data_IF_767786389103
#
_entry.id   IF_767786389103
#
_cell.length_a   1.000
_cell.length_b   1.000
_cell.length_c   1.000
_cell.angle_alpha   90.00
_cell.angle_beta   90.00
_cell.angle_gamma   90.00
#
_symmetry.space_group_name_H-M   'P 1'
#
loop_
_entity.id
_entity.type
_entity.pdbx_description
1 polymer ?
#
# COMPACT_ATOMS: atom_id res chain seq x y z
N UNK A 1 0.99 9.19 22.40
CA UNK A 1 1.74 8.69 21.05
C UNK A 1 0.25 9.23 19.72
N UNK A 2 -0.89 8.58 20.16
CA UNK A 2 -2.13 9.17 19.19
C UNK A 2 -1.82 10.26 19.06
N UNK A 3 -2.24 10.83 20.40
CA UNK A 3 -2.74 12.38 20.35
C UNK A 3 -1.54 13.17 19.49
N UNK A 4 -0.43 13.16 20.12
CA UNK A 4 1.06 13.57 18.96
C UNK A 4 0.80 13.83 17.99
N UNK A 5 0.68 12.28 17.15
CA UNK A 5 0.73 12.33 15.48
C UNK A 5 -0.76 13.11 15.10
N UNK A 6 -1.82 12.55 16.18
CA UNK A 6 -2.65 13.81 15.93
C UNK A 6 -2.98 15.11 15.37
N UNK A 7 -2.13 15.48 16.33
CA UNK A 7 -1.86 17.07 16.72
C UNK A 7 -0.85 17.40 15.60
N UNK A 8 -0.06 16.69 15.48
CA UNK A 8 1.20 17.10 14.23
C UNK A 8 0.55 16.65 13.09
N UNK A 9 -0.13 16.03 12.56
CA UNK A 9 -1.11 15.40 11.35
C UNK A 9 -1.95 16.42 10.84
N UNK A 10 -2.38 17.45 11.97
CA UNK A 10 -3.53 18.66 12.43
C UNK A 10 -4.93 18.26 11.74
N UNK A 11 -5.12 17.02 11.34
CA UNK A 11 -6.64 16.66 10.88
C UNK A 11 -6.23 16.02 9.14
N UNK A 12 -5.31 16.11 8.80
CA UNK A 12 -5.12 15.63 7.63
C UNK A 12 -5.49 13.74 8.10
N UNK A 13 -6.26 12.88 6.88
CA UNK A 13 -6.16 11.87 7.02
C UNK A 13 -6.12 11.69 5.60
N UNK A 14 -5.91 10.22 5.66
CA UNK A 14 -5.38 9.59 4.09
C UNK A 14 -6.77 8.84 3.58
N UNK A 15 -6.82 8.87 2.17
CA UNK A 15 -8.36 8.35 1.78
C UNK A 15 -8.27 7.14 2.16
N UNK A 16 -9.44 5.99 2.72
CA UNK A 16 -9.45 4.52 2.54
C UNK A 16 -8.86 3.92 1.26
N UNK A 17 -8.00 2.77 1.93
CA UNK A 17 -7.03 2.07 1.22
C UNK A 17 -7.66 1.51 -0.13
N UNK A 18 -8.84 0.92 -0.11
CA UNK A 18 -10.03 0.69 -1.06
C UNK A 18 -10.08 1.38 -2.41
N UNK A 19 -10.12 2.72 -1.76
CA UNK A 19 -10.69 4.45 -2.85
C UNK A 19 -8.92 4.29 -3.46
N UNK A 20 -7.89 4.41 -2.93
CA UNK A 20 -6.40 4.35 -3.72
C UNK A 20 -6.59 2.95 -4.39
N UNK A 21 -6.67 1.92 -3.82
CA UNK A 21 -6.06 0.74 -4.93
C UNK A 21 -7.32 1.08 -6.24
N UNK A 22 -8.86 1.55 -5.61
CA UNK A 22 -9.26 1.39 -6.58
C UNK A 22 -9.06 2.52 -7.87
N UNK A 23 -8.21 3.58 -7.64
CA UNK A 23 -7.94 4.85 -8.17
C UNK A 23 -6.77 4.12 -9.30
N UNK A 24 -5.82 3.26 -8.54
CA UNK A 24 -4.81 2.55 -9.11
C UNK A 24 -5.55 1.87 -10.19
N UNK A 25 -6.32 1.04 -10.35
CA UNK A 25 -6.85 0.00 -11.08
C UNK A 25 -7.48 0.90 -12.47
N UNK A 26 -8.02 1.57 -12.13
CA UNK A 26 -8.57 2.81 -12.90
C UNK A 26 -7.29 3.47 -14.00
N UNK A 27 -6.33 4.55 -13.35
CA UNK A 27 -5.57 4.82 -14.42
C UNK A 27 -4.38 3.63 -14.45
N UNK A 28 -4.18 2.50 -13.84
CA UNK A 28 -3.52 1.31 -15.35
C UNK A 28 -4.34 1.24 -16.24
N UNK A 29 -5.45 0.58 -15.92
CA UNK A 29 -6.49 0.39 -16.82
C UNK A 29 -6.77 1.58 -18.08
N UNK A 30 -6.84 2.46 -17.74
CA UNK A 30 -6.45 3.73 -18.56
C UNK A 30 -5.49 3.63 -19.52
N UNK A 31 -3.83 3.34 -19.03
CA UNK A 31 -3.24 3.23 -19.65
C UNK A 31 -2.99 2.39 -20.63
N UNK A 32 -3.45 1.25 -20.47
CA UNK A 32 -3.54 -0.15 -21.21
C UNK A 32 -4.37 -0.47 -22.33
N UNK A 33 -5.76 0.54 -22.24
CA UNK A 33 -6.62 0.41 -22.60
C UNK A 33 -6.16 1.77 -24.14
N UNK A 34 -5.24 2.86 -23.30
CA UNK A 34 -4.38 4.03 -24.11
C UNK A 34 -3.48 3.43 -25.04
N UNK A 35 -2.82 2.07 -24.74
CA UNK A 35 -1.85 1.70 -25.10
C UNK A 35 -0.32 2.42 -24.98
N UNK A 36 -0.13 3.50 -23.67
CA UNK A 36 0.75 4.04 -23.14
C UNK A 36 1.77 2.83 -22.49
N UNK A 37 2.76 3.38 -21.89
CA UNK A 37 4.44 2.83 -21.77
C UNK A 37 3.29 2.12 -19.95
N UNK A 38 3.72 0.88 -19.35
CA UNK A 38 3.05 0.76 -17.99
C UNK A 38 4.40 1.38 -16.79
N UNK A 39 3.92 2.76 -16.97
CA UNK A 39 5.08 3.53 -16.24
C UNK A 39 3.73 4.26 -15.37
N UNK A 40 3.74 3.63 -14.28
CA UNK A 40 2.25 4.42 -12.91
C UNK A 40 2.82 6.15 -12.87
N UNK A 41 1.31 6.86 -13.64
CA UNK A 41 1.39 8.29 -12.64
C UNK A 41 1.26 8.35 -11.44
N UNK A 42 2.17 9.18 -10.54
CA UNK A 42 1.99 8.95 -9.33
C UNK A 42 1.22 10.43 -8.89
N UNK A 43 0.32 10.59 -8.45
CA UNK A 43 -0.04 12.01 -8.19
C UNK A 43 -0.65 11.96 -6.34
N UNK A 44 -0.32 12.81 -5.71
CA UNK A 44 -0.11 13.02 -4.74
C UNK A 44 -1.32 12.69 -3.64
N UNK A 45 -2.46 13.62 -4.66
CA UNK A 45 -4.21 13.66 -4.08
C UNK A 45 -4.86 12.48 -4.41
N UNK A 46 -4.24 11.75 -5.04
CA UNK A 46 -4.65 10.00 -4.72
C UNK A 46 -4.79 9.75 -3.17
N UNK A 47 -4.18 10.08 -2.46
CA UNK A 47 -4.09 9.61 -0.74
C UNK A 47 -4.59 10.53 -0.10
N UNK A 48 -5.06 11.56 -0.53
CA UNK A 48 -5.51 12.60 0.70
C UNK A 48 -6.75 13.30 0.46
N UNK A 49 -7.84 13.43 1.34
CA UNK A 49 -8.93 13.79 1.33
C UNK A 49 -9.15 15.56 1.03
N UNK A 50 -8.09 15.62 0.68
CA UNK A 50 -7.87 17.25 1.14
C UNK A 50 -6.62 17.79 0.15
N UNK A 51 -6.30 18.90 0.07
CA UNK A 51 -5.51 19.22 -0.14
C UNK A 51 -4.71 19.73 0.88
N UNK A 52 -3.50 18.70 1.05
CA UNK A 52 -2.54 18.69 2.37
C UNK A 52 -1.57 20.28 2.10
N UNK A 53 -1.66 21.11 1.39
CA UNK A 53 -0.68 22.50 0.92
C UNK A 53 -1.82 23.72 1.15
N UNK A 54 -3.28 23.14 1.68
CA UNK A 54 -4.45 24.26 2.00
C UNK A 54 -4.25 24.85 2.75
N UNK A 55 -4.65 26.28 3.39
CA UNK A 55 -5.07 26.76 4.62
C UNK A 55 -5.85 25.70 5.40
N UNK A 56 -5.43 25.92 6.89
CA UNK A 56 -6.24 24.98 7.96
C UNK A 56 -6.90 25.32 8.46
N UNK A 57 -7.91 25.08 8.64
CA UNK A 57 -9.16 25.81 9.74
C UNK A 57 -9.23 25.82 11.18
N UNK A 58 -9.51 26.96 11.84
CA UNK A 58 -9.80 26.65 13.23
C UNK A 58 -10.26 26.06 14.56
N UNK A 59 -10.54 24.95 13.44
CA UNK A 59 -11.52 23.79 14.31
C UNK A 59 -11.61 22.56 13.97
N UNK A 60 -11.18 21.29 14.33
CA UNK A 60 -11.26 20.00 14.13
C UNK A 60 -12.10 19.43 15.21
N UNK A 61 -13.17 18.80 13.94
CA UNK A 61 -13.89 17.50 14.12
C UNK A 61 -13.67 16.17 13.98
N UNK A 62 -13.17 15.19 15.57
CA UNK A 62 -12.88 13.62 15.12
C UNK A 62 -14.13 13.16 15.70
N UNK A 63 -14.76 12.17 14.80
CA UNK A 63 -15.95 11.54 15.01
C UNK A 63 -14.91 10.24 15.32
N UNK A 64 -15.01 9.30 16.40
CA UNK A 64 -14.33 8.02 17.05
C UNK A 64 -15.04 7.19 16.12
N UNK A 65 -14.34 6.60 15.25
CA UNK A 65 -14.22 5.50 14.30
C UNK A 65 -14.72 4.06 15.09
N UNK A 66 -15.43 3.04 14.69
CA UNK A 66 -15.74 1.62 15.28
C UNK A 66 -14.39 0.72 14.61
N UNK A 67 -13.91 0.44 15.87
CA UNK A 67 -13.16 -0.67 15.76
C UNK A 67 -12.72 -1.94 15.65
N UNK A 68 -14.79 -2.48 15.60
CA UNK A 68 -14.89 -4.50 15.21
C UNK A 68 -14.45 -4.75 16.67
N UNK A 69 -14.39 -5.70 16.20
CA UNK A 69 -13.83 -6.60 17.18
C UNK A 69 -12.13 -7.16 17.82
N UNK A 70 -11.66 -6.35 18.14
CA UNK A 70 -9.99 -6.32 18.52
C UNK A 70 -9.76 -8.13 18.56
N UNK A 71 -10.19 -8.74 19.52
CA UNK A 71 -9.79 -10.30 19.50
C UNK A 71 -10.15 -10.86 18.67
N UNK A 72 -11.17 -10.84 17.47
CA UNK A 72 -11.23 -11.41 16.38
C UNK A 72 -10.28 -10.78 15.19
N UNK A 73 -9.59 -9.74 15.13
CA UNK A 73 -8.56 -8.94 14.56
C UNK A 73 -7.33 -9.80 14.57
N UNK A 74 -6.76 -9.79 15.62
CA UNK A 74 -5.85 -10.01 16.96
C UNK A 74 -5.93 -11.78 16.36
N UNK A 75 -6.90 -12.71 16.49
CA UNK A 75 -6.63 -14.26 16.22
C UNK A 75 -6.30 -14.36 14.51
N UNK A 76 -7.08 -13.74 13.61
CA UNK A 76 -6.87 -13.61 12.06
C UNK A 76 -5.19 -13.12 11.75
N UNK A 77 -4.69 -12.17 12.80
CA UNK A 77 -3.71 -11.90 12.43
C UNK A 77 -2.54 -12.76 12.62
N UNK A 78 -2.46 -13.64 14.01
CA UNK A 78 -1.57 -14.80 14.34
C UNK A 78 -1.65 -15.89 13.29
N UNK A 79 -3.00 -16.04 12.79
CA UNK A 79 -3.41 -17.03 11.92
C UNK A 79 -2.81 -17.02 10.55
N UNK A 80 -2.70 -15.60 10.30
CA UNK A 80 -2.76 -15.35 8.83
C UNK A 80 -1.17 -15.18 9.06
N UNK A 81 -0.22 -14.88 9.75
CA UNK A 81 0.98 -14.75 10.43
C UNK A 81 2.19 -16.39 10.16
N UNK A 82 1.15 -17.37 11.27
CA UNK A 82 1.75 -18.83 10.98
C UNK A 82 1.67 -19.52 10.14
N UNK A 83 0.11 -19.04 9.01
CA UNK A 83 0.49 -19.75 7.62
C UNK A 83 1.55 -19.08 6.91
N UNK A 84 1.98 -17.86 6.66
CA UNK A 84 2.86 -17.63 5.99
C UNK A 84 4.35 -17.70 6.34
N UNK A 85 4.51 -18.11 7.82
CA UNK A 85 5.99 -18.85 8.51
C UNK A 85 5.91 -20.51 8.05
N UNK A 86 4.59 -20.84 7.95
CA UNK A 86 4.95 -22.30 7.47
C UNK A 86 5.57 -22.36 6.20
N UNK A 87 5.22 -21.12 5.14
CA UNK A 87 5.95 -21.61 4.16
C UNK A 87 7.11 -21.64 3.72
N UNK A 88 7.91 -21.00 4.93
CA UNK A 88 9.50 -20.61 4.67
C UNK A 88 10.32 -21.55 4.89
N UNK A 89 9.70 -23.11 5.24
CA UNK A 89 10.60 -23.94 4.73
C UNK A 89 10.92 -24.21 3.15
N UNK A 90 9.73 -24.11 2.66
CA UNK A 90 9.72 -24.00 1.17
C UNK A 90 10.32 -23.42 0.24
N UNK A 91 10.41 -22.08 1.02
CA UNK A 91 11.46 -21.00 0.32
C UNK A 91 12.47 -21.02 1.30
N UNK A 92 13.05 -21.70 1.40
CA UNK A 92 14.72 -21.50 1.81
C UNK A 92 15.37 -22.72 1.15
N UNK A 93 14.45 -23.75 0.43
CA UNK A 93 14.65 -24.63 -0.36
C UNK A 93 14.52 -24.70 -1.73
N UNK A 94 13.38 -23.09 -2.41
CA UNK A 94 13.40 -22.71 -3.92
C UNK A 94 14.55 -22.54 -4.35
N UNK A 95 14.74 -21.98 -5.71
CA UNK A 95 15.73 -22.13 -6.17
C UNK A 95 15.41 -20.53 -7.57
N UNK A 96 14.34 -20.24 -7.18
CA UNK A 96 13.71 -18.64 -8.11
C UNK A 96 14.62 -17.64 -7.98
N UNK A 97 14.90 -17.29 -8.86
CA UNK A 97 15.67 -15.74 -8.81
C UNK A 97 14.70 -14.92 -7.95
N UNK A 98 14.97 -13.66 -7.63
CA UNK A 98 14.20 -12.25 -7.29
C UNK A 98 12.79 -12.12 -8.18
N UNK A 99 13.89 -11.83 -9.57
CA UNK A 99 12.80 -11.14 -10.66
C UNK A 99 11.35 -12.36 -10.68
N UNK A 100 11.63 -13.79 -10.78
CA UNK A 100 11.07 -14.96 -11.06
C UNK A 100 9.65 -15.13 -9.71
N UNK A 101 10.79 -14.75 -8.44
CA UNK A 101 9.57 -14.42 -7.14
C UNK A 101 8.58 -13.19 -7.80
N UNK A 102 9.23 -12.29 -8.14
CA UNK A 102 8.25 -11.04 -8.10
C UNK A 102 7.36 -11.53 -9.38
N UNK A 103 7.39 -12.00 -10.44
CA UNK A 103 6.39 -12.09 -10.93
C UNK A 103 5.70 -13.34 -10.70
N UNK A 104 5.80 -13.99 -9.75
CA UNK A 104 5.30 -15.53 -9.23
C UNK A 104 3.81 -14.26 -7.94
N UNK A 105 4.54 -13.62 -7.41
CA UNK A 105 3.97 -12.80 -6.42
C UNK A 105 2.76 -12.00 -7.19
N UNK A 106 3.02 -11.52 -8.23
CA UNK A 106 2.05 -10.47 -9.36
C UNK A 106 1.13 -11.49 -9.89
N UNK A 107 1.58 -12.88 -10.16
CA UNK A 107 0.67 -13.43 -10.50
C UNK A 107 -0.42 -14.20 -9.53
N UNK A 108 0.12 -14.30 -8.54
CA UNK A 108 -0.78 -14.85 -7.27
C UNK A 108 -1.50 -13.54 -7.29
N UNK A 109 -1.30 -12.53 -7.17
CA UNK A 109 -2.21 -11.27 -6.72
C UNK A 109 -3.24 -11.47 -7.91
N UNK A 110 -2.86 -11.47 -9.03
CA UNK A 110 -4.16 -11.22 -9.93
C UNK A 110 -5.11 -12.36 -9.95
N UNK A 111 -5.05 -14.07 -9.74
CA UNK A 111 -5.41 -15.12 -9.65
C UNK A 111 -6.31 -14.72 -8.30
N UNK A 112 -5.60 -13.90 -6.80
CA UNK A 112 -6.44 -13.57 -5.65
C UNK A 112 -7.71 -12.82 -5.97
N UNK A 113 -7.62 -11.28 -7.13
CA UNK A 113 -8.53 -10.55 -7.24
C UNK A 113 -9.66 -11.75 -8.24
N UNK A 114 -9.31 -12.56 -9.04
CA UNK A 114 -10.10 -13.26 -9.72
C UNK A 114 -10.98 -14.31 -9.04
N UNK A 115 -10.21 -14.96 -8.36
CA UNK A 115 -10.79 -16.07 -7.15
C UNK A 115 -11.94 -15.23 -6.11
N UNK A 116 -11.91 -13.70 -5.56
CA UNK A 116 -12.07 -13.01 -4.84
C UNK A 116 -14.09 -12.14 -5.75
N UNK A 117 -13.57 -12.80 -7.20
CA UNK A 117 -14.69 -12.25 -7.61
C UNK A 117 -15.63 -13.47 -8.18
N UNK A 118 -14.63 -14.76 -8.36
CA UNK A 118 -15.44 -15.74 -8.81
C UNK A 118 -15.79 -16.18 -7.18
N UNK A 119 -15.64 -16.23 -6.16
CA UNK A 119 -16.36 -16.41 -5.13
C UNK A 119 -17.59 -15.38 -5.16
N UNK A 120 -17.27 -14.52 -4.94
CA UNK A 120 -18.45 -13.56 -4.82
C UNK A 120 -19.52 -13.90 -5.85
N UNK A 121 -19.65 -14.05 -7.26
CA UNK A 121 -20.69 -14.84 -8.47
C UNK A 121 -21.08 -15.83 -8.06
N UNK A 122 -20.94 -16.98 -7.51
CA UNK A 122 -20.73 -18.29 -7.00
C UNK A 122 -22.10 -17.83 -5.64
N UNK A 123 -21.59 -17.29 -4.87
CA UNK A 123 -22.68 -17.10 -3.61
C UNK A 123 -23.75 -16.16 -3.98
N UNK A 124 -23.26 -15.18 -4.76
CA UNK A 124 -24.79 -14.65 -5.70
C UNK A 124 -25.70 -15.71 -6.54
N UNK A 125 -25.11 -16.15 -6.99
CA UNK A 125 -25.78 -17.39 -7.99
C UNK A 125 -26.51 -18.92 -6.81
N UNK A 126 -25.94 -18.85 -5.81
CA UNK A 126 -26.68 -19.53 -4.92
C UNK A 126 -27.47 -18.96 -3.82
N UNK A 127 -28.15 -17.73 -4.20
CA UNK A 127 -29.20 -16.91 -3.49
C UNK A 127 -28.54 -16.04 -2.67
N UNK A 128 -27.63 -16.48 -2.05
CA UNK A 128 -26.64 -15.40 -0.89
C UNK A 128 -26.51 -13.99 -1.50
N UNK A 129 -27.76 -12.97 -1.54
CA UNK A 129 -27.30 -11.74 -1.77
C UNK A 129 -26.82 -11.14 -0.45
N UNK A 130 -26.43 -11.57 0.56
CA UNK A 130 -25.64 -10.49 1.78
C UNK A 130 -24.38 -10.34 0.70
N UNK A 131 -23.89 -10.99 0.14
CA UNK A 131 -22.65 -11.06 -0.33
C UNK A 131 -22.38 -9.98 -1.13
N UNK A 132 -23.41 -8.94 -1.29
CA UNK A 132 -23.50 -7.58 -2.14
C UNK A 132 -23.04 -6.71 -1.06
N UNK A 133 -23.43 -6.79 0.12
CA UNK A 133 -22.85 -5.74 1.42
C UNK A 133 -21.59 -6.55 1.94
N UNK A 134 -21.02 -7.54 1.90
CA UNK A 134 -20.30 -8.38 2.67
C UNK A 134 -19.17 -8.93 2.28
N UNK A 135 -19.44 -8.77 0.37
CA UNK A 135 -18.55 -9.22 -0.36
C UNK A 135 -16.97 -9.24 0.26
N UNK A 136 -16.18 -9.71 -0.17
CA UNK A 136 -14.48 -8.90 -0.26
C UNK A 136 -14.54 -7.96 -1.44
N UNK A 137 -13.79 -6.50 -0.69
CA UNK A 137 -13.44 -5.62 -1.38
C UNK A 137 -12.97 -5.94 -3.09
N UNK A 138 -11.60 -6.88 -2.86
CA UNK A 138 -10.89 -7.51 -4.27
C UNK A 138 -11.97 -7.65 -5.22
N UNK A 139 -13.19 -8.25 -4.64
CA UNK A 139 -14.20 -8.94 -5.74
C UNK A 139 -14.82 -7.56 -6.73
N UNK A 140 -15.50 -6.45 -5.72
CA UNK A 140 -15.81 -4.80 -6.31
C UNK A 140 -14.81 -4.18 -7.36
N UNK A 141 -13.27 -4.74 -7.48
CA UNK A 141 -12.56 -3.90 -8.49
C UNK A 141 -12.42 -4.36 -9.70
N UNK A 142 -12.63 -5.90 -9.90
CA UNK A 142 -12.95 -7.03 -10.75
C UNK A 142 -14.18 -6.53 -11.30
N UNK A 143 -15.50 -6.46 -10.45
CA UNK A 143 -16.31 -6.21 -10.92
C UNK A 143 -16.55 -4.85 -11.53
N UNK A 144 -15.99 -4.09 -11.80
CA UNK A 144 -16.27 -2.67 -11.70
C UNK A 144 -15.33 -2.31 -13.15
N UNK A 145 -14.09 -3.43 -13.23
CA UNK A 145 -13.06 -3.74 -14.49
C UNK A 145 -14.11 -4.53 -15.25
N UNK A 146 -14.97 -5.38 -15.24
CA UNK A 146 -15.71 -6.20 -15.81
C UNK A 146 -16.96 -5.38 -16.94
N UNK A 147 -17.53 -4.35 -15.81
CA UNK A 147 -18.24 -3.85 -16.31
C UNK A 147 -17.93 -2.17 -17.19
N UNK A 148 -16.94 -1.91 -17.06
CA UNK A 148 -15.97 -1.00 -18.19
C UNK A 148 -15.98 -1.30 -19.62
N UNK A 149 -17.23 -0.74 -20.09
CA UNK A 149 -17.67 -1.18 -21.93
C UNK A 149 -15.78 -0.83 -22.78
N UNK A 150 -15.13 0.09 -22.50
CA UNK A 150 -14.15 -0.38 -23.21
C UNK A 150 -13.70 -1.33 -23.49
N UNK A 151 -13.71 -2.57 -22.65
CA UNK A 151 -13.02 -3.80 -22.55
C UNK A 151 -13.61 -4.92 -23.49
N UNK A 152 -14.71 -4.39 -24.14
CA UNK A 152 -15.42 -5.20 -25.15
C UNK A 152 -17.21 -4.97 -25.23
N UNK A 153 -17.40 -5.26 -25.76
CA UNK A 153 -19.39 -5.76 -26.04
C UNK A 153 -19.76 -6.45 -25.53
N UNK A 154 -19.83 -7.32 -25.33
CA UNK A 154 -20.28 -8.64 -24.33
C UNK A 154 -19.87 -8.95 -23.58
N UNK A 155 -20.30 -9.38 -22.50
CA UNK A 155 -19.67 -9.56 -21.12
C UNK A 155 -18.68 -10.62 -21.31
N UNK A 156 -18.53 -11.43 -21.68
CA UNK A 156 -17.78 -12.50 -22.01
C UNK A 156 -16.06 -11.47 -22.93
N UNK A 157 -16.34 -10.93 -23.70
CA UNK A 157 -15.11 -10.21 -24.08
C UNK A 157 -14.38 -9.43 -23.04
N UNK A 158 -15.51 -8.83 -22.10
CA UNK A 158 -15.40 -7.93 -21.34
C UNK A 158 -14.29 -8.91 -19.61
N UNK A 159 -14.94 -10.55 -19.88
CA UNK A 159 -14.11 -10.72 -18.34
C UNK A 159 -12.92 -11.63 -19.33
N UNK A 160 -12.93 -11.96 -20.38
CA UNK A 160 -11.53 -12.23 -21.10
C UNK A 160 -10.83 -10.66 -21.06
N UNK A 161 -10.82 -9.84 -21.04
CA UNK A 161 -9.86 -8.22 -21.64
C UNK A 161 -9.42 -8.19 -20.11
N UNK A 162 -10.47 -8.44 -18.86
CA UNK A 162 -10.40 -8.03 -17.69
C UNK A 162 -9.06 -8.98 -17.35
N UNK A 163 -9.66 -10.45 -17.63
CA UNK A 163 -8.34 -11.48 -17.34
C UNK A 163 -6.58 -10.98 -18.15
N UNK A 164 -6.68 -10.76 -19.35
CA UNK A 164 -5.71 -10.33 -19.66
C UNK A 164 -5.11 -8.97 -19.05
N UNK A 165 -5.65 -7.90 -18.74
CA UNK A 165 -5.63 -6.75 -18.11
C UNK A 165 -4.25 -7.44 -16.65
N UNK A 166 -5.06 -8.12 -16.10
CA UNK A 166 -4.67 -8.27 -14.71
C UNK A 166 -3.38 -9.38 -14.77
N UNK A 167 -2.74 -9.69 -16.16
CA UNK A 167 -1.98 -10.60 -16.61
C UNK A 167 -0.93 -9.46 -17.06
N UNK A 168 -1.36 -8.01 -17.35
CA UNK A 168 -0.19 -7.25 -18.07
C UNK A 168 0.90 -6.93 -17.30
N UNK A 169 1.66 -5.97 -17.66
CA UNK A 169 2.86 -4.99 -17.40
C UNK A 169 2.03 -3.98 -16.35
N UNK A 170 0.83 -3.49 -16.85
CA UNK A 170 0.06 -2.18 -16.09
C UNK A 170 -0.36 -2.57 -15.11
N UNK A 171 -0.93 -3.72 -15.12
CA UNK A 171 -1.22 -4.03 -13.32
C UNK A 171 -0.20 -4.43 -12.83
N UNK A 172 1.32 -5.20 -13.46
CA UNK A 172 2.23 -5.09 -12.54
C UNK A 172 2.94 -4.05 -12.21
N UNK A 173 2.71 -2.75 -13.08
CA UNK A 173 3.31 -1.24 -12.99
C UNK A 173 2.65 -0.79 -11.47
N UNK A 174 1.17 -1.20 -11.62
CA UNK A 174 0.38 -0.17 -10.04
C UNK A 174 1.22 -0.65 -8.42
N UNK A 175 1.19 0.49 -8.32
CA UNK A 175 2.21 0.54 -6.85
C UNK A 175 1.40 -0.39 -5.49
N UNK A 176 0.79 -0.65 -5.68
CA UNK A 176 0.04 -1.61 -4.37
C UNK A 176 0.63 -3.35 -4.76
N UNK A 177 0.46 -3.34 -5.92
CA UNK A 177 1.05 -4.88 -6.43
C UNK A 177 2.46 -4.59 -6.83
N UNK A 178 3.22 -4.01 -7.58
CA UNK A 178 4.54 -4.02 -7.84
C UNK A 178 5.54 -3.92 -6.19
N UNK A 179 4.95 -2.95 -5.29
CA UNK A 179 5.93 -3.15 -4.03
C UNK A 179 5.60 -4.48 -3.03
N UNK A 180 4.38 -5.01 -3.15
CA UNK A 180 3.92 -5.76 -2.53
C UNK A 180 4.57 -6.88 -2.83
N UNK A 181 4.76 -7.08 -4.03
CA UNK A 181 5.33 -8.26 -4.52
C UNK A 181 7.15 -8.08 -4.46
N UNK A 182 7.79 -6.98 -4.16
CA UNK A 182 8.85 -6.75 -4.12
C UNK A 182 8.99 -7.17 -2.39
N UNK A 183 8.05 -6.41 -1.76
CA UNK A 183 8.56 -6.52 0.19
C UNK A 183 8.48 -7.95 0.20
N UNK A 184 7.73 -8.86 -0.71
CA UNK A 184 7.40 -10.70 -0.65
C UNK A 184 8.71 -11.21 -1.03
N UNK A 185 9.28 -10.73 -2.20
CA UNK A 185 10.90 -11.17 -3.06
C UNK A 185 11.73 -11.02 -2.06
N UNK A 186 11.64 -9.81 -1.45
CA UNK A 186 12.73 -9.57 -0.18
C UNK A 186 12.65 -10.05 1.02
N UNK A 187 11.86 -10.24 1.50
CA UNK A 187 11.12 -11.13 2.82
C UNK A 187 11.46 -12.56 2.31
N UNK A 188 11.34 -13.29 0.90
CA UNK A 188 11.86 -14.69 0.75
C UNK A 188 13.51 -14.85 0.68
N UNK A 189 14.40 -13.64 -0.16
CA UNK A 189 15.19 -13.78 0.31
C UNK A 189 16.12 -13.96 1.65
N UNK A 190 15.92 -12.71 2.37
CA UNK A 190 16.29 -12.78 3.97
C UNK A 190 15.96 -13.90 4.21
N UNK A 191 15.02 -15.15 4.31
CA UNK A 191 14.51 -16.33 5.02
C UNK A 191 15.89 -17.14 4.48
N UNK A 192 15.58 -17.27 3.02
CA UNK A 192 16.77 -17.98 2.50
C UNK A 192 18.35 -17.80 2.68
N UNK A 193 18.73 -16.65 3.11
CA UNK A 193 19.59 -16.58 3.81
C UNK A 193 19.63 -16.76 5.44
N UNK A 194 18.84 -17.47 6.11
CA UNK A 194 18.46 -17.99 7.30
C UNK A 194 18.19 -16.93 7.77
N UNK A 195 17.76 -15.84 7.43
CA UNK A 195 16.65 -15.43 9.07
C UNK A 195 15.34 -15.64 9.22
N UNK A 196 14.74 -15.37 10.74
CA UNK A 196 13.30 -16.20 10.80
C UNK A 196 13.42 -17.62 10.88
N UNK A 197 14.72 -18.14 11.13
CA UNK A 197 14.81 -19.58 11.67
C UNK A 197 14.19 -19.97 12.38
N UNK A 198 14.15 -19.20 13.98
CA UNK A 198 12.82 -19.87 15.02
C UNK A 198 11.75 -19.62 14.52
N UNK A 199 10.35 -20.15 14.50
CA UNK A 199 9.43 -19.94 14.15
C UNK A 199 8.55 -19.17 14.83
N UNK A 200 8.81 -19.46 16.33
CA UNK A 200 8.16 -19.17 17.01
C UNK A 200 8.16 -17.42 17.21
N UNK A 201 9.66 -16.97 17.45
CA UNK A 201 10.46 -15.81 16.89
C UNK A 201 9.79 -14.91 15.81
N UNK A 202 9.80 -15.62 14.54
CA UNK A 202 9.22 -15.28 13.25
C UNK A 202 7.86 -14.65 13.64
N UNK A 203 6.88 -15.29 14.13
CA UNK A 203 5.67 -14.81 14.40
C UNK A 203 5.26 -13.63 14.88
N UNK A 204 6.34 -13.67 16.47
CA UNK A 204 6.16 -12.40 16.87
C UNK A 204 6.66 -11.01 16.42
N UNK A 205 8.19 -11.57 15.86
CA UNK A 205 8.15 -10.11 14.60
C UNK A 205 7.77 -9.82 13.56
N UNK A 206 7.22 -10.36 12.77
CA UNK A 206 6.11 -10.55 11.78
C UNK A 206 4.72 -10.18 11.98
N UNK A 207 4.10 -10.19 13.33
CA UNK A 207 3.05 -10.33 13.45
C UNK A 207 1.83 -8.77 13.12
N UNK A 208 2.99 -7.75 12.79
CA UNK A 208 2.53 -6.32 11.76
C UNK A 208 2.21 -6.60 10.73
N UNK A 209 3.21 -7.59 9.99
CA UNK A 209 3.75 -7.64 8.60
C UNK A 209 2.88 -7.40 7.45
N UNK A 210 1.59 -7.79 7.84
CA UNK A 210 0.77 -7.95 6.24
C UNK A 210 0.38 -6.36 6.37
N UNK A 211 -0.03 -5.61 7.78
CA UNK A 211 -0.71 -4.60 7.65
C UNK A 211 0.44 -3.59 6.81
N UNK A 212 1.56 -3.68 7.63
CA UNK A 212 2.74 -3.11 7.57
C UNK A 212 2.63 -3.28 5.60
N UNK A 213 2.83 -4.40 5.06
CA UNK A 213 2.56 -4.35 3.57
C UNK A 213 1.67 -3.57 2.98
N UNK A 214 0.83 -4.17 3.32
CA UNK A 214 -0.56 -3.45 2.73
C UNK A 214 -0.41 -1.96 2.68
N UNK A 215 -0.15 -1.43 3.88
CA UNK A 215 0.13 0.21 3.87
C UNK A 215 1.22 0.65 3.32
N UNK A 216 2.25 0.14 3.40
CA UNK A 216 3.34 0.66 2.92
C UNK A 216 3.09 0.38 1.02
N UNK A 217 2.40 -0.53 0.26
CA UNK A 217 2.50 -0.39 -0.89
C UNK A 217 1.03 0.50 -1.50
N UNK A 218 0.13 0.77 -0.50
CA UNK A 218 -0.90 1.13 -1.05
C UNK A 218 -0.13 2.93 -0.91
N UNK A 219 0.19 3.52 0.44
CA UNK A 219 0.39 4.37 0.79
C UNK A 219 2.01 5.19 0.16
N UNK A 220 3.25 4.42 0.40
CA UNK A 220 4.65 5.10 0.19
C UNK A 220 4.34 6.14 -0.91
N UNK A 221 3.75 5.31 -2.37
CA UNK A 221 4.49 6.17 -3.17
C UNK A 221 3.62 8.00 -3.50
N UNK A 222 2.81 8.08 -2.88
CA UNK A 222 2.24 9.24 -2.53
C UNK A 222 3.06 10.95 -1.55
N UNK A 223 3.85 9.94 -0.71
CA UNK A 223 4.67 10.47 0.20
C UNK A 223 6.06 10.42 0.03
N UNK A 224 6.56 12.13 0.59
CA UNK A 224 8.10 11.94 0.30
C UNK A 224 8.96 11.29 1.16
N UNK A 225 8.56 10.84 2.10
CA UNK A 225 9.05 10.27 3.18
C UNK A 225 8.04 9.56 4.29
N UNK A 226 8.66 8.10 4.70
CA UNK A 226 7.90 7.17 5.32
C UNK A 226 9.00 6.62 7.08
N UNK A 227 8.18 7.06 7.95
CA UNK A 227 9.07 6.33 9.11
C UNK A 227 8.25 5.06 9.08
N UNK A 228 9.45 3.76 9.19
CA UNK A 228 8.98 2.31 9.95
C UNK A 228 9.35 1.83 10.74
N UNK A 229 9.12 0.85 11.53
CA UNK A 229 9.86 0.13 12.60
C UNK A 229 11.07 -0.64 12.05
N UNK A 230 11.90 -0.84 12.86
CA UNK A 230 13.17 -0.96 12.64
C UNK A 230 13.75 -2.62 11.51
N UNK A 231 12.23 -3.68 11.92
CA UNK A 231 11.97 -4.66 10.94
C UNK A 231 11.84 -4.23 9.57
N UNK A 232 11.14 -3.72 9.52
CA UNK A 232 10.43 -3.13 8.55
C UNK A 232 11.54 -2.13 7.57
N UNK A 233 12.70 -1.40 8.12
CA UNK A 233 13.39 -0.57 7.84
C UNK A 233 14.33 -1.81 6.88
N UNK A 234 14.67 -2.61 7.98
CA UNK A 234 15.76 -3.88 7.27
C UNK A 234 14.97 -4.15 6.16
N UNK A 235 13.81 -4.69 5.92
CA UNK A 235 13.42 -5.34 4.67
C UNK A 235 13.23 -4.13 3.76
N UNK A 236 13.02 -3.11 3.57
CA UNK A 236 12.37 -2.01 2.52
C UNK A 236 13.65 -1.72 2.01
N UNK A 237 14.76 -1.25 3.04
CA UNK A 237 16.29 -0.75 2.27
C UNK A 237 16.94 -1.67 1.37
N UNK A 238 16.68 -3.19 0.93
CA UNK A 238 17.10 -3.79 -0.03
C UNK A 238 16.36 -3.17 -1.43
N UNK A 239 17.78 -3.36 -2.10
CA UNK A 239 17.77 -3.38 -3.50
C UNK A 239 16.36 -3.76 -4.63
N UNK A 240 15.85 -4.43 -3.98
CA UNK A 240 14.86 -5.35 -4.56
C UNK A 240 13.41 -4.30 -4.43
N UNK A 241 13.43 -3.71 -3.01
CA UNK A 241 12.47 -3.01 -3.15
C UNK A 241 12.59 -0.94 -3.71
N UNK A 242 13.74 -1.13 -2.68
CA UNK A 242 13.71 0.52 -3.25
C UNK A 242 13.07 1.75 -3.41
N UNK A 243 12.02 2.23 -2.21
CA UNK A 243 11.51 2.42 -2.55
C UNK A 243 11.69 4.34 -3.19
N UNK A 244 12.87 4.84 -2.53
CA UNK A 244 13.38 5.69 -2.92
C UNK A 244 13.82 6.20 -4.16
N UNK A 245 14.63 5.21 -4.38
CA UNK A 245 14.47 5.48 -6.37
C UNK A 245 13.29 5.17 -6.94
N UNK A 246 12.47 3.94 -6.69
CA UNK A 246 11.38 3.82 -7.69
C UNK A 246 10.30 5.05 -7.81
N UNK A 247 10.27 5.18 -6.14
CA UNK A 247 8.92 6.39 -6.05
C UNK A 247 9.21 7.35 -5.69
N UNK A 248 10.36 7.72 -5.23
CA UNK A 248 10.89 8.99 -4.49
C UNK A 248 10.68 9.11 -3.03
N UNK A 249 10.06 7.95 -2.53
CA UNK A 249 9.88 7.92 -0.89
C UNK A 249 11.07 8.03 0.03
N UNK A 250 11.04 8.90 0.85
CA UNK A 250 12.26 8.31 1.50
C UNK A 250 12.10 7.37 2.97
N UNK A 251 12.87 6.51 3.46
CA UNK A 251 12.93 5.89 4.31
C UNK A 251 13.36 6.37 5.86
N UNK A 252 12.51 6.34 6.72
CA UNK A 252 13.33 6.78 8.38
C UNK A 252 12.93 5.27 9.02
N UNK A 253 13.59 5.28 10.43
CA UNK A 253 13.60 4.64 11.36
C UNK A 253 14.40 4.66 12.61
N UNK A 254 14.07 4.19 14.15
CA UNK A 254 14.92 4.07 15.09
C UNK A 254 16.14 4.33 15.08
N UNK A 255 16.76 3.39 13.56
CA UNK A 255 18.30 3.42 12.92
C UNK A 255 18.88 4.26 12.47
N UNK A 256 18.25 5.20 11.51
CA UNK A 256 18.66 6.43 10.84
C UNK A 256 18.09 7.88 11.27
N UNK A 257 17.98 7.90 12.70
CA UNK A 257 17.46 9.42 13.24
C UNK A 257 18.34 10.28 12.72
N UNK A 258 19.70 10.67 12.57
CA UNK A 258 20.74 11.47 12.26
C UNK A 258 20.69 12.18 10.58
N UNK A 259 20.05 10.95 9.87
CA UNK A 259 19.32 11.01 8.58
C UNK A 259 18.11 11.96 8.12
N UNK A 260 16.85 11.32 8.94
CA UNK A 260 16.05 12.14 9.63
C UNK A 260 15.93 13.63 9.86
N UNK A 261 16.99 13.94 10.65
CA UNK A 261 17.14 15.43 11.02
C UNK A 261 18.01 15.66 10.07
N UNK A 262 19.57 15.41 9.32
CA UNK A 262 19.23 15.91 8.06
C UNK A 262 18.48 16.50 6.95
N UNK A 263 17.62 15.22 6.41
CA UNK A 263 16.55 15.84 5.62
C UNK A 263 15.54 17.06 6.30
N UNK A 264 15.45 17.12 7.48
CA UNK A 264 14.10 17.79 7.55
C UNK A 264 14.77 19.54 7.91
N UNK A 265 16.44 19.06 8.33
CA UNK A 265 17.13 20.47 7.82
C UNK A 265 17.19 20.64 6.41
N UNK A 266 17.28 19.94 5.71
CA UNK A 266 17.26 20.29 4.18
C UNK A 266 16.25 20.92 3.54
N UNK A 267 14.98 20.50 4.26
CA UNK A 267 13.86 21.10 3.75
C UNK A 267 13.24 22.24 4.56
N UNK A 268 13.79 22.65 5.54
CA UNK A 268 13.84 24.22 6.42
C UNK A 268 14.89 25.06 6.12
N UNK A 269 15.93 24.60 5.49
CA UNK A 269 17.12 25.58 4.50
C UNK A 269 16.40 25.90 3.25
N UNK A 270 15.40 25.08 2.85
CA UNK A 270 15.43 25.52 1.43
C UNK A 270 13.55 26.66 1.34
N UNK A 271 12.90 26.91 2.33
CA UNK A 271 11.74 27.62 2.54
C UNK A 271 12.39 29.02 2.34
N UNK A 272 12.18 29.57 1.12
CA UNK A 272 12.32 30.77 0.87
C UNK A 272 11.94 32.01 1.70
N UNK A 273 12.76 33.03 1.94
CA UNK A 273 12.81 33.78 3.08
C UNK A 273 11.54 34.92 3.28
N UNK A 274 10.79 34.61 1.71
CA UNK A 274 9.81 36.00 2.03
C UNK A 274 8.77 34.85 2.49
N UNK A 275 8.57 33.54 2.50
CA UNK A 275 7.35 32.40 3.11
C UNK A 275 7.97 32.15 4.59
N UNK A 276 9.31 32.95 5.49
CA UNK A 276 9.81 33.07 6.46
C UNK A 276 8.77 34.05 7.01
N UNK A 277 8.76 35.55 6.08
CA UNK A 277 8.78 36.35 6.56
C UNK A 277 6.72 36.85 7.09
N UNK A 278 6.58 36.19 5.63
CA UNK A 278 4.83 36.02 6.18
C UNK A 278 4.20 34.80 7.15
N UNK A 279 5.02 34.32 8.06
CA UNK A 279 4.79 33.20 9.16
C UNK A 279 3.95 33.71 10.22
N UNK A 280 4.76 34.81 10.47
CA UNK A 280 3.64 35.87 11.86
C UNK A 280 2.72 36.51 11.40
N UNK A 281 2.33 36.72 10.41
CA UNK A 281 0.98 37.08 9.83
C UNK A 281 0.11 35.97 9.43
N UNK A 282 0.44 35.37 8.73
CA UNK A 282 -0.67 33.49 8.84
C UNK A 282 -0.99 33.12 10.41
N UNK A 283 0.06 33.10 11.76
CA UNK A 283 0.68 32.88 12.40
C UNK A 283 0.73 33.19 13.89
N UNK A 284 0.20 34.56 13.95
CA UNK A 284 0.25 35.88 15.12
C UNK A 284 1.32 35.08 16.42
N UNK A 285 0.86 34.18 17.14
CA UNK A 285 1.37 33.74 17.79
C UNK A 285 2.81 32.74 18.10
N UNK A 286 3.22 32.43 16.70
CA UNK A 286 4.39 31.30 16.55
C UNK A 286 5.37 32.42 17.26
N UNK A 287 6.10 32.03 17.51
CA UNK A 287 7.47 32.61 17.77
C UNK A 287 8.93 32.35 17.10
N UNK A 288 8.83 32.69 16.22
CA UNK A 288 10.26 32.57 15.13
C UNK A 288 11.47 32.44 15.93
N UNK A 289 12.63 31.64 15.95
CA UNK A 289 13.79 31.25 16.56
C UNK A 289 14.70 32.29 15.96
#
# INVERSE_FOLDING_TARGET
MLDFIKATARGHEVVPTYNVIQDQFDRALDLWLTQQDPIFPIDKWVAFEREIDDWEGYYRIDVGGYYGDVEKIRAAKIESISGLVETFDNWRNGSETVDEQIDLELASAARGYLNAYYTFVERLAAGDYDVLLSGPINAQYVERLIRHRALGETVDERVQSAIRFLHSSHFAAMPAQSISARIYAALREQVRRGAYANKEKAIDRLSGFFFDVNHISVYAPYFDAMIVDRSMHELLRTDTVDLTGRWGTRLFSASNLEELEAWLTEIEDAIPTEQIEALPVAYPRLKLK
#
